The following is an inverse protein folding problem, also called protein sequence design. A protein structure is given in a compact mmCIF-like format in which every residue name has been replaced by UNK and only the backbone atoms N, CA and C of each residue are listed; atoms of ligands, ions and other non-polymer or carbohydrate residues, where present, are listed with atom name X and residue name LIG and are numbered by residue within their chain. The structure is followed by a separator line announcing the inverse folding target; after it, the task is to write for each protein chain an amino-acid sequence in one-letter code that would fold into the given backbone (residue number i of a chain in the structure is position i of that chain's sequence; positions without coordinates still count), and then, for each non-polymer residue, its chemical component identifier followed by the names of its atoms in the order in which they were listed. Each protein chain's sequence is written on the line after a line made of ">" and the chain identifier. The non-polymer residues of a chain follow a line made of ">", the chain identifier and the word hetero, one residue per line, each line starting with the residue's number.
data_IF_598974794188
#
_entry.id   IF_598974794188
#
_cell.length_a   1.000
_cell.length_b   1.000
_cell.length_c   1.000
_cell.angle_alpha   90.00
_cell.angle_beta   90.00
_cell.angle_gamma   90.00
#
_symmetry.space_group_name_H-M   'P 1'
#
loop_
_entity.id
_entity.type
_entity.pdbx_description
1 polymer ?
#
# COMPACT_ATOMS: atom_id res chain seq x y z
N UNK A 1 9.24 -26.06 -0.01
CA UNK A 1 9.83 -25.17 -0.92
C UNK A 1 8.48 -23.86 -1.02
N UNK A 2 8.65 -23.23 -0.24
CA UNK A 2 7.71 -22.05 -0.06
C UNK A 2 7.94 -21.06 -1.24
N UNK A 3 6.99 -20.81 -2.26
CA UNK A 3 6.96 -19.77 -2.83
C UNK A 3 5.97 -18.51 -2.70
N UNK A 4 6.74 -17.50 -3.01
CA UNK A 4 5.56 -16.29 -3.13
C UNK A 4 5.49 -15.29 -3.97
N UNK A 5 4.26 -15.17 -4.75
CA UNK A 5 3.42 -15.03 -5.54
C UNK A 5 2.93 -13.81 -5.59
N UNK A 6 3.21 -12.86 -6.24
CA UNK A 6 2.94 -11.48 -6.37
C UNK A 6 1.91 -11.09 -7.97
N UNK A 7 1.04 -10.89 -7.28
CA UNK A 7 -0.16 -10.60 -8.30
C UNK A 7 -0.64 -9.02 -8.40
N UNK A 8 -0.39 -8.46 -9.53
CA UNK A 8 0.03 -7.10 -9.78
C UNK A 8 -1.13 -6.66 -11.13
N UNK A 9 -1.94 -5.85 -10.56
CA UNK A 9 -2.93 -5.14 -11.45
C UNK A 9 -2.80 -3.44 -11.64
N UNK A 10 -2.19 -3.34 -12.88
CA UNK A 10 -2.12 -1.71 -13.23
C UNK A 10 -2.92 -1.43 -14.21
N UNK A 11 -3.30 0.00 -13.39
CA UNK A 11 -4.53 0.63 -14.64
C UNK A 11 -3.60 1.58 -14.31
N UNK A 12 -3.77 3.10 -15.75
CA UNK A 12 -3.55 3.67 -15.86
C UNK A 12 -2.99 4.96 -14.74
N UNK A 13 -4.38 4.83 -14.05
CA UNK A 13 -4.83 5.43 -12.49
C UNK A 13 -4.72 5.43 -11.71
N UNK A 14 -3.99 3.54 -11.51
CA UNK A 14 -4.34 2.80 -10.26
C UNK A 14 -3.43 1.55 -10.24
N UNK A 15 -3.30 1.27 -9.05
CA UNK A 15 -2.48 -0.45 -9.31
C UNK A 15 -2.77 -0.94 -7.76
N UNK A 16 -3.09 -1.97 -8.10
CA UNK A 16 -3.48 -3.22 -7.02
C UNK A 16 -2.07 -4.20 -7.13
N UNK A 17 -2.20 -4.65 -5.79
CA UNK A 17 -0.94 -5.68 -5.84
C UNK A 17 -1.65 -6.40 -4.26
N UNK A 18 -0.81 -7.92 -4.72
CA UNK A 18 -1.53 -8.87 -3.85
C UNK A 18 -0.21 -9.81 -3.65
N UNK A 19 0.33 -9.90 -2.08
CA UNK A 19 1.45 -10.80 -2.20
C UNK A 19 0.85 -12.20 -1.74
N UNK A 20 0.96 -13.70 -2.12
CA UNK A 20 0.41 -14.60 -1.78
C UNK A 20 1.55 -15.68 -1.46
N UNK A 21 1.76 -16.89 -0.87
CA UNK A 21 2.60 -18.22 -0.30
C UNK A 21 1.57 -18.97 -0.43
N UNK A 22 2.55 -19.52 -1.57
CA UNK A 22 1.92 -20.78 -2.14
C UNK A 22 2.61 -22.25 -1.50
N UNK A 23 1.95 -23.24 -1.57
CA UNK A 23 0.55 -23.64 -2.03
C UNK A 23 -0.22 -23.53 -1.02
N UNK A 24 -0.41 -23.13 0.29
CA UNK A 24 -1.15 -22.76 0.93
C UNK A 24 -2.23 -21.66 0.88
N UNK A 25 -1.62 -20.36 -0.15
CA UNK A 25 -2.77 -19.71 -0.55
C UNK A 25 -3.35 -18.43 0.12
N UNK A 26 -1.87 -17.87 1.31
CA UNK A 26 -1.81 -17.15 2.62
C UNK A 26 -1.96 -16.08 1.79
N UNK A 27 -2.49 -14.95 1.88
CA UNK A 27 -2.26 -13.91 1.89
C UNK A 27 -1.54 -12.70 2.56
N UNK A 28 -0.23 -12.52 2.54
CA UNK A 28 0.91 -11.73 3.20
C UNK A 28 0.93 -10.07 3.26
N UNK A 29 0.30 -9.78 2.39
CA UNK A 29 -0.26 -8.73 2.11
C UNK A 29 -0.97 -7.79 0.84
N UNK A 30 -1.68 -7.22 1.02
CA UNK A 30 -2.00 -6.39 -0.35
C UNK A 30 -1.80 -4.98 -0.13
N UNK A 31 -1.65 -4.26 -1.52
CA UNK A 31 -1.72 -2.80 -1.65
C UNK A 31 -2.57 -2.51 -2.49
N UNK A 32 -3.24 -1.23 -2.25
CA UNK A 32 -3.58 -0.26 -3.17
C UNK A 32 -3.35 0.91 -3.30
N UNK A 33 -3.02 1.68 -4.63
CA UNK A 33 -2.79 2.77 -5.08
C UNK A 33 -3.56 3.27 -5.88
N UNK A 34 -4.48 4.64 -5.78
CA UNK A 34 -5.43 4.96 -6.35
C UNK A 34 -4.36 6.17 -7.05
N UNK A 35 -5.07 7.13 -7.97
CA UNK A 35 -5.59 8.61 -8.25
C UNK A 35 -3.33 9.01 -8.77
N UNK A 36 -2.71 7.79 -8.82
CA UNK A 36 -1.36 8.13 -9.17
C UNK A 36 -1.03 9.45 -10.16
N UNK A 37 -0.50 10.29 -9.34
CA UNK A 37 0.02 11.51 -10.35
C UNK A 37 -1.13 12.98 -9.91
N UNK A 38 -2.07 12.56 -9.34
CA UNK A 38 -2.84 13.76 -8.94
C UNK A 38 -2.03 13.89 -7.40
N UNK A 39 -2.68 14.93 -6.52
CA UNK A 39 -2.27 16.36 -5.53
C UNK A 39 -3.01 14.81 -4.40
N UNK A 40 -3.96 14.18 -4.33
CA UNK A 40 -4.78 13.80 -3.37
C UNK A 40 -4.80 12.00 -4.21
N UNK A 41 -3.21 11.50 -4.56
CA UNK A 41 -3.14 10.44 -4.45
C UNK A 41 -2.79 9.23 -3.41
N UNK A 42 -3.74 8.36 -3.01
CA UNK A 42 -3.87 7.89 -1.95
C UNK A 42 -3.26 6.42 -1.78
N UNK A 43 -2.53 5.85 -0.95
CA UNK A 43 -1.62 4.27 -1.12
C UNK A 43 -2.36 4.26 0.29
N UNK A 44 -2.81 2.75 -0.13
CA UNK A 44 -3.47 2.04 1.25
C UNK A 44 -2.59 0.88 1.10
N UNK A 45 -2.16 0.53 2.18
CA UNK A 45 -1.14 -1.47 2.20
C UNK A 45 -1.78 -1.83 3.57
N UNK A 46 -2.64 -3.06 3.03
CA UNK A 46 -2.63 -4.04 4.15
C UNK A 46 -1.82 -4.96 4.64
N UNK A 47 -1.38 -5.42 5.82
CA UNK A 47 -0.63 -6.58 5.92
C UNK A 47 -1.72 -7.18 7.21
N UNK A 48 -0.78 -8.25 7.73
CA UNK A 48 -1.56 -9.23 8.69
C UNK A 48 -1.78 -8.27 9.91
N UNK A 49 -0.80 -7.63 10.02
CA UNK A 49 -0.36 -6.88 11.35
C UNK A 49 -0.65 -5.83 11.42
N UNK A 50 -0.71 -4.77 10.12
CA UNK A 50 -0.53 -3.38 10.22
C UNK A 50 -1.69 -2.73 8.84
N UNK A 51 -2.47 -1.82 8.85
CA UNK A 51 -3.05 -0.90 7.75
C UNK A 51 -2.55 0.01 7.73
N UNK A 52 -1.92 0.39 6.57
CA UNK A 52 -1.04 1.82 6.39
C UNK A 52 -1.62 2.16 5.22
N UNK A 53 -2.41 3.87 5.46
CA UNK A 53 -3.03 4.57 4.57
C UNK A 53 -2.70 5.82 4.79
N UNK A 54 -2.27 6.54 3.28
CA UNK A 54 -1.50 7.36 3.71
C UNK A 54 -1.78 8.31 2.14
N UNK A 55 -2.05 10.02 2.07
CA UNK A 55 -2.07 10.60 1.01
C UNK A 55 -0.66 11.15 1.12
N UNK A 56 0.03 10.80 -0.30
CA UNK A 56 1.22 10.63 -0.64
C UNK A 56 1.42 11.78 -1.93
N UNK A 57 0.63 12.99 -2.06
CA UNK A 57 0.96 14.52 -3.02
C UNK A 57 2.10 13.98 -3.78
N UNK A 58 2.39 14.42 -4.65
CA UNK A 58 3.79 14.30 -5.96
C UNK A 58 4.28 15.98 -5.18
N UNK A 59 5.32 14.84 -4.64
CA UNK A 59 6.58 16.35 -4.21
C UNK A 59 7.34 16.11 -5.16
N UNK A 60 6.71 17.65 -6.05
CA UNK A 60 8.10 17.94 -7.00
C UNK A 60 8.32 19.26 -6.06
N UNK A 61 10.00 18.49 -6.49
CA UNK A 61 10.98 19.96 -5.98
C UNK A 61 11.21 20.18 -4.47
N UNK A 62 12.32 19.85 -3.77
CA UNK A 62 13.10 20.68 -2.57
C UNK A 62 12.19 21.36 -1.58
N UNK A 63 10.73 21.24 -1.48
CA UNK A 63 10.23 21.98 -0.61
C UNK A 63 9.23 20.87 0.12
N UNK A 64 9.25 19.56 0.35
CA UNK A 64 8.26 19.17 1.35
C UNK A 64 8.79 19.26 2.63
N UNK A 65 8.19 20.24 3.45
CA UNK A 65 7.98 20.21 5.03
C UNK A 65 7.42 19.67 5.55
N UNK A 66 7.48 18.77 6.52
CA UNK A 66 6.70 18.00 6.91
C UNK A 66 5.07 17.87 6.87
N UNK A 67 4.93 16.65 5.84
CA UNK A 67 3.80 16.18 5.97
C UNK A 67 3.77 14.68 5.77
N UNK A 68 4.37 14.07 6.71
CA UNK A 68 4.45 12.36 7.05
C UNK A 68 3.25 12.37 8.53
N UNK A 69 2.13 12.32 7.64
CA UNK A 69 0.62 12.03 8.74
C UNK A 69 0.22 10.81 8.12
N UNK A 70 1.44 9.94 8.29
CA UNK A 70 0.77 8.44 7.70
C UNK A 70 0.46 7.58 9.11
N UNK A 71 -0.63 8.07 9.50
CA UNK A 71 -1.38 7.14 10.73
C UNK A 71 -1.23 5.36 10.52
N UNK A 72 -0.30 4.85 11.02
CA UNK A 72 -0.23 3.41 11.50
C UNK A 72 -1.72 3.44 11.81
N UNK A 73 -2.72 2.78 11.50
CA UNK A 73 -3.60 2.15 12.67
C UNK A 73 -3.18 0.69 12.92
N UNK A 74 -2.58 0.48 14.50
CA UNK A 74 -1.99 -0.26 15.10
C UNK A 74 -3.56 -1.30 15.99
N UNK A 75 -3.18 -2.21 15.35
CA UNK A 75 -4.58 -3.03 16.05
C UNK A 75 -3.68 -3.74 17.16
N UNK A 76 -4.89 -2.76 18.32
CA UNK A 76 -4.68 -3.52 19.42
C UNK A 76 -5.20 -4.80 19.42
N UNK A 77 -4.66 -5.63 19.85
CA UNK A 77 -5.03 -7.05 20.36
C UNK A 77 -5.69 -7.24 21.57
N UNK A 78 -7.06 -7.68 21.45
CA UNK A 78 -8.02 -8.03 22.98
C UNK A 78 -9.08 -8.74 22.14
#
# INVERSE_FOLDING_TARGET
>A
MSYKIMAINAGSSSLKFQLLEMPQGDMLCQGLIERIGMADAQVTIKTHSQKWAGNRPRCRSSRCGNAASGKAAGLSNH
#
